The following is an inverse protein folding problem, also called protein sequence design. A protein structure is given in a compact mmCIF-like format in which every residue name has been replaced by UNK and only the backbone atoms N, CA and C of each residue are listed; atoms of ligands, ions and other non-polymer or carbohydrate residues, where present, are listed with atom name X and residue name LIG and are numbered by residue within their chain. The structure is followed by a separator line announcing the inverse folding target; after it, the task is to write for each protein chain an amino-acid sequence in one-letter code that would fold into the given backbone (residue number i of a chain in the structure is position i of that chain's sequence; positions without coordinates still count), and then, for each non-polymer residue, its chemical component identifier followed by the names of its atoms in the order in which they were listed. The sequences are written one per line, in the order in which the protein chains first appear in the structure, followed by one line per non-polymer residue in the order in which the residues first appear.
data_IF_297135567576
#
_entry.id   IF_297135567576
#
_cell.length_a   1.000
_cell.length_b   1.000
_cell.length_c   1.000
_cell.angle_alpha   90.00
_cell.angle_beta   90.00
_cell.angle_gamma   90.00
#
_symmetry.space_group_name_H-M   'P 1'
#
loop_
_entity.id
_entity.type
_entity.pdbx_description
1 polymer ?
#
# COMPACT_ATOMS: atom_id res chain seq x y z
N UNK A 1 -5.29 26.11 4.33
CA UNK A 1 -4.47 26.14 3.25
C UNK A 1 -3.57 26.53 2.67
N UNK A 2 -2.39 26.46 2.21
CA UNK A 2 -1.40 26.88 1.51
C UNK A 2 -0.04 26.48 1.52
N UNK A 3 0.75 26.52 0.78
CA UNK A 3 2.39 25.88 1.05
C UNK A 3 3.06 25.76 2.72
N UNK A 4 2.72 26.69 2.96
CA UNK A 4 3.00 26.80 4.51
C UNK A 4 2.31 26.28 5.36
N UNK A 5 0.91 25.72 5.18
CA UNK A 5 0.80 24.36 6.32
C UNK A 5 0.87 23.31 6.02
N UNK A 6 1.29 22.58 6.97
CA UNK A 6 1.81 21.15 7.21
C UNK A 6 0.64 20.07 6.65
N UNK A 7 -0.67 20.50 6.63
CA UNK A 7 -1.65 19.36 5.82
C UNK A 7 -1.74 19.63 4.59
N UNK A 8 -0.37 20.80 3.92
CA UNK A 8 -0.72 21.22 2.71
C UNK A 8 -2.02 21.92 1.86
N UNK A 9 -2.92 21.72 1.02
CA UNK A 9 -3.57 22.62 -0.35
C UNK A 9 -4.85 21.89 0.30
N UNK A 10 -4.85 20.78 0.68
CA UNK A 10 -6.00 19.68 0.02
C UNK A 10 -6.33 18.99 1.47
N UNK A 11 -7.34 18.91 2.07
CA UNK A 11 -7.80 17.98 2.86
C UNK A 11 -8.64 17.55 2.45
N UNK A 12 -9.41 15.93 3.14
CA UNK A 12 -9.97 15.38 2.32
C UNK A 12 -10.36 14.38 3.30
N UNK A 13 -11.63 14.78 4.70
CA UNK A 13 -11.85 14.53 5.72
C UNK A 13 -12.76 12.84 5.36
N UNK A 14 -12.43 12.15 6.75
CA UNK A 14 -12.92 10.52 6.53
C UNK A 14 -14.30 10.98 7.09
N UNK A 15 -14.99 10.27 7.42
CA UNK A 15 -15.93 9.68 8.70
C UNK A 15 -15.48 9.95 10.09
N UNK A 16 -14.15 9.40 10.25
CA UNK A 16 -13.68 9.37 11.89
C UNK A 16 -13.21 10.83 11.69
N UNK A 17 -13.73 11.65 12.93
CA UNK A 17 -13.82 12.77 13.86
C UNK A 17 -12.09 13.03 13.61
N UNK A 18 -11.62 14.09 12.73
CA UNK A 18 -10.02 14.38 13.13
C UNK A 18 -9.38 13.59 12.23
N UNK A 19 -10.02 12.52 11.26
CA UNK A 19 -9.15 11.83 10.30
C UNK A 19 -9.13 11.64 8.75
N UNK A 20 -8.19 12.18 7.86
CA UNK A 20 -8.11 12.31 6.84
C UNK A 20 -6.91 12.23 6.03
N UNK A 21 -7.10 12.32 4.51
CA UNK A 21 -6.10 12.58 3.52
C UNK A 21 -5.66 13.70 3.65
N UNK A 22 -4.89 14.19 3.04
CA UNK A 22 -3.93 15.80 3.54
C UNK A 22 -2.59 15.46 2.56
N UNK A 23 -2.52 16.34 1.62
CA UNK A 23 -1.05 16.89 1.41
C UNK A 23 0.05 17.17 2.28
N UNK A 24 1.43 17.01 2.36
CA UNK A 24 2.33 17.69 2.91
C UNK A 24 3.25 18.48 2.43
N UNK A 25 4.02 19.95 3.53
CA UNK A 25 4.71 20.69 3.23
C UNK A 25 6.27 19.78 3.05
N UNK A 26 6.23 18.29 3.45
CA UNK A 26 7.36 17.63 3.67
C UNK A 26 7.18 16.48 3.44
N UNK A 27 7.81 16.12 2.03
CA UNK A 27 7.28 15.06 1.73
C UNK A 27 7.88 14.06 1.53
N UNK A 28 9.45 14.17 2.45
CA UNK A 28 10.17 13.23 2.72
C UNK A 28 9.99 12.31 4.42
N UNK A 29 8.51 13.18 4.31
CA UNK A 29 7.97 12.73 5.85
C UNK A 29 6.32 10.99 5.48
N UNK A 30 6.53 11.38 3.90
CA UNK A 30 5.99 10.52 3.48
C UNK A 30 6.25 9.18 3.71
N UNK A 31 5.23 7.56 3.98
CA UNK A 31 5.86 6.49 4.32
C UNK A 31 6.84 6.51 5.73
N UNK A 32 6.84 7.43 6.75
CA UNK A 32 6.80 7.30 8.02
C UNK A 32 6.06 7.05 9.01
N UNK A 33 5.90 6.35 10.01
CA UNK A 33 4.44 6.68 11.46
C UNK A 33 4.99 8.33 12.01
N UNK A 34 4.50 9.32 11.25
CA UNK A 34 4.59 10.38 12.27
C UNK A 34 3.69 11.21 11.98
N UNK A 35 1.83 10.67 11.91
CA UNK A 35 0.67 10.81 12.50
C UNK A 35 -0.20 10.15 13.66
N UNK A 36 -0.81 11.30 14.10
CA UNK A 36 -2.09 10.77 14.82
C UNK A 36 -3.08 9.52 14.47
N UNK A 37 -3.24 9.30 13.06
CA UNK A 37 -3.94 9.04 12.36
C UNK A 37 -4.49 9.01 10.61
N UNK A 38 -3.61 10.35 10.38
CA UNK A 38 -4.22 11.22 8.94
C UNK A 38 -2.73 10.50 8.09
N UNK A 39 -3.28 10.33 6.72
CA UNK A 39 -2.66 9.62 5.85
C UNK A 39 -1.78 11.18 4.84
N UNK A 40 -0.82 10.80 5.07
CA UNK A 40 -0.19 11.83 4.13
C UNK A 40 0.32 11.47 2.67
N UNK A 41 -0.72 12.47 1.43
CA UNK A 41 -0.25 12.12 0.20
C UNK A 41 0.93 13.08 -0.49
N UNK A 42 1.73 12.73 -1.57
CA UNK A 42 2.40 13.73 -2.20
C UNK A 42 1.31 14.65 -2.45
N UNK A 43 1.64 16.20 -2.91
CA UNK A 43 1.07 17.23 -3.16
C UNK A 43 0.18 16.62 -4.52
N UNK A 44 0.84 15.88 -5.24
CA UNK A 44 -0.13 15.96 -6.69
C UNK A 44 -1.43 15.19 -6.70
N UNK A 45 -0.81 14.38 -5.65
CA UNK A 45 -1.58 13.17 -5.28
C UNK A 45 -3.11 13.16 -4.32
N UNK A 46 -2.74 13.83 -3.51
CA UNK A 46 -3.55 14.99 -2.59
C UNK A 46 -4.91 15.53 -3.37
N UNK A 47 -4.67 16.90 -4.33
CA UNK A 47 -4.81 17.24 -5.12
C UNK A 47 -6.10 16.85 -6.52
N UNK A 48 -5.46 15.32 -6.90
CA UNK A 48 -6.40 14.46 -7.84
C UNK A 48 -7.02 13.85 -7.05
N UNK A 49 -6.71 13.36 -5.96
CA UNK A 49 -7.44 12.83 -5.11
C UNK A 49 -8.97 13.56 -4.37
N UNK A 50 -8.69 15.55 -4.23
CA UNK A 50 -9.82 16.19 -4.05
C UNK A 50 -10.48 16.34 -4.96
N UNK A 51 -10.19 16.46 -6.35
CA UNK A 51 -10.93 16.68 -7.51
C UNK A 51 -11.83 15.53 -7.98
N UNK A 52 -11.00 14.44 -8.04
CA UNK A 52 -11.64 13.09 -8.43
C UNK A 52 -12.95 12.42 -7.25
N UNK A 53 -12.54 12.75 -5.73
CA UNK A 53 -13.47 12.14 -5.01
C UNK A 53 -14.53 12.85 -4.50
N UNK A 54 -15.78 12.66 -4.72
CA UNK A 54 -17.44 12.86 -4.06
C UNK A 54 -17.80 12.55 -2.85
N UNK A 55 -18.09 13.82 -2.07
CA UNK A 55 -18.37 13.35 -0.71
C UNK A 55 -19.49 12.20 -0.62
N UNK A 56 -19.60 10.97 -0.03
CA UNK A 56 -19.82 9.76 -0.02
C UNK A 56 -19.23 8.95 -0.78
N UNK A 57 -18.34 8.96 -0.91
CA UNK A 57 -17.20 8.37 -1.93
C UNK A 57 -16.88 7.23 -0.82
N UNK A 58 -16.99 5.83 -0.71
CA UNK A 58 -16.37 5.10 0.11
C UNK A 58 -15.00 4.45 -0.05
N UNK A 59 -14.38 4.60 0.65
CA UNK A 59 -12.51 4.09 1.20
C UNK A 59 -12.93 3.09 2.19
N UNK A 60 -11.79 2.08 2.15
CA UNK A 60 -11.41 1.16 2.50
C UNK A 60 -9.96 1.26 3.18
N UNK A 61 -9.62 0.94 4.57
CA UNK A 61 -8.01 1.07 4.74
C UNK A 61 -7.88 -1.01 5.17
N UNK A 62 -7.20 -1.55 4.51
CA UNK A 62 -6.28 -2.67 4.96
C UNK A 62 -5.38 -2.86 5.43
N UNK A 63 -4.95 -3.85 5.93
CA UNK A 63 -3.41 -4.11 6.06
C UNK A 63 -3.37 -5.89 5.47
N UNK A 64 -2.52 -5.49 4.93
CA UNK A 64 -1.88 -6.43 3.47
C UNK A 64 -0.60 -6.29 3.76
N UNK A 65 -0.04 -7.50 4.43
CA UNK A 65 1.66 -7.65 4.08
C UNK A 65 1.98 -8.29 3.26
N UNK A 66 1.22 -8.95 2.32
CA UNK A 66 1.34 -9.93 1.20
C UNK A 66 0.54 -9.69 0.11
N UNK A 67 0.72 -9.17 -1.31
CA UNK A 67 -0.16 -8.78 -2.07
C UNK A 67 0.81 -9.96 -3.80
N UNK A 68 -0.01 -10.32 -4.36
CA UNK A 68 0.01 -10.69 -5.78
C UNK A 68 -1.29 -10.27 -6.77
N UNK A 69 -0.13 -10.38 -8.21
CA UNK A 69 -0.98 -9.78 -9.01
C UNK A 69 -0.11 -10.71 -10.65
N UNK A 70 -1.20 -10.92 -11.18
CA UNK A 70 -0.66 -11.34 -12.78
C UNK A 70 -0.96 -9.88 -13.97
N UNK A 71 0.47 -9.81 -14.14
CA UNK A 71 -0.03 -8.40 -14.90
C UNK A 71 -0.48 -8.77 -16.44
N UNK A 72 -0.66 -7.81 -17.29
CA UNK A 72 -1.25 -7.76 -18.13
C UNK A 72 -0.18 -8.36 -19.59
N UNK A 73 1.04 -8.95 -19.20
CA UNK A 73 1.94 -10.05 -20.09
C UNK A 73 1.55 -11.11 -19.84
N UNK A 74 0.59 -11.65 -18.63
CA UNK A 74 1.18 -12.84 -17.74
C UNK A 74 1.96 -13.15 -16.95
N UNK A 75 2.97 -12.17 -16.73
CA UNK A 75 3.57 -12.38 -15.68
C UNK A 75 2.80 -12.29 -13.99
N UNK A 76 3.90 -13.00 -13.09
CA UNK A 76 3.21 -12.92 -11.43
C UNK A 76 3.83 -12.11 -10.64
N UNK A 77 3.34 -11.38 -9.97
CA UNK A 77 4.33 -10.41 -9.40
C UNK A 77 3.94 -10.62 -7.80
N UNK A 78 4.95 -10.42 -7.20
CA UNK A 78 4.67 -9.95 -5.31
C UNK A 78 5.05 -8.82 -4.82
N UNK A 79 4.49 -8.47 -3.44
CA UNK A 79 5.17 -7.48 -2.82
C UNK A 79 4.66 -8.23 -1.76
N UNK A 80 6.03 -7.73 -0.40
CA UNK A 80 5.86 -8.90 0.60
C UNK A 80 6.02 -7.07 1.20
N UNK A 81 5.95 -6.71 2.96
CA UNK A 81 5.72 -5.90 3.62
C UNK A 81 6.06 -6.51 4.64
N UNK A 82 6.63 -5.40 5.61
CA UNK A 82 7.01 -6.20 7.27
C UNK A 82 5.56 -5.64 7.82
N UNK A 83 5.78 -7.09 8.41
CA UNK A 83 4.68 -6.92 9.57
C UNK A 83 4.99 -6.08 11.13
N UNK A 84 4.53 -4.36 10.77
CA UNK A 84 4.88 -3.87 11.73
C UNK A 84 3.76 -3.42 13.20
N UNK A 85 2.59 -4.23 12.51
CA UNK A 85 1.55 -4.75 13.85
C UNK A 85 2.39 -5.49 14.79
N UNK A 86 3.03 -6.37 14.33
CA UNK A 86 3.36 -7.88 15.02
C UNK A 86 2.00 -8.70 15.37
N UNK A 87 1.23 -9.08 14.17
CA UNK A 87 0.45 -10.14 13.62
C UNK A 87 0.64 -11.42 13.90
N UNK A 88 1.76 -11.51 13.69
CA UNK A 88 2.79 -12.63 13.38
C UNK A 88 2.11 -13.54 12.34
N UNK A 89 2.28 -12.83 11.05
CA UNK A 89 1.57 -13.31 9.85
C UNK A 89 3.04 -14.58 9.70
N UNK A 90 2.12 -15.41 9.08
CA UNK A 90 2.99 -16.86 8.35
C UNK A 90 3.21 -16.40 7.17
N UNK A 91 4.02 -16.04 6.10
CA UNK A 91 4.28 -15.29 4.95
C UNK A 91 3.78 -16.29 3.62
N UNK A 92 4.67 -17.41 3.93
CA UNK A 92 4.36 -18.98 3.01
C UNK A 92 2.92 -19.30 2.89
N UNK A 93 2.31 -18.87 4.10
CA UNK A 93 0.79 -19.45 4.25
C UNK A 93 0.01 -18.02 3.17
N UNK A 94 0.68 -17.00 3.84
CA UNK A 94 -0.33 -16.14 3.24
C UNK A 94 0.17 -16.21 1.44
N UNK A 95 1.55 -16.58 1.24
CA UNK A 95 1.72 -16.30 -0.62
C UNK A 95 1.30 -17.18 -1.29
N UNK A 96 0.94 -18.83 -0.43
CA UNK A 96 0.09 -19.44 -1.41
C UNK A 96 -0.92 -19.26 -1.47
N UNK A 97 -1.62 -18.45 -0.44
CA UNK A 97 -3.72 -18.53 -0.53
C UNK A 97 -3.70 -17.40 -1.73
N UNK A 98 -2.77 -16.09 -1.88
CA UNK A 98 -2.74 -15.30 -2.81
C UNK A 98 -2.32 -16.03 -4.64
N UNK A 99 -1.30 -16.60 -4.17
CA UNK A 99 -1.13 -17.66 -5.55
C UNK A 99 -2.06 -18.77 -6.10
N UNK A 100 -2.80 -18.95 -5.36
CA UNK A 100 -3.82 -20.13 -5.65
C UNK A 100 -5.29 -19.35 -5.67
N UNK A 101 -5.53 -18.20 -5.46
CA UNK A 101 -6.36 -17.09 -6.52
C UNK A 101 -6.31 -16.81 -7.12
N UNK A 102 -4.51 -16.80 -7.77
CA UNK A 102 -4.72 -15.94 -8.89
C UNK A 102 -4.43 -17.67 -9.82
N UNK A 103 -4.72 -18.93 -9.76
CA UNK A 103 -4.23 -20.32 -10.25
C UNK A 103 -2.88 -20.36 -10.91
N UNK A 104 -1.72 -19.93 -9.67
CA UNK A 104 -0.73 -19.44 -10.24
C UNK A 104 0.90 -20.05 -9.32
N UNK A 105 -0.05 -21.38 -8.51
CA UNK A 105 1.57 -21.91 -7.76
C UNK A 105 1.99 -22.89 -8.49
N UNK A 106 2.36 -23.23 -9.33
CA UNK A 106 2.80 -23.83 -9.87
C UNK A 106 3.79 -22.93 -11.32
N UNK A 107 3.70 -21.86 -11.14
CA UNK A 107 3.93 -20.66 -12.60
C UNK A 107 4.86 -20.00 -11.45
N UNK A 108 5.79 -20.01 -10.46
CA UNK A 108 6.17 -19.23 -9.82
C UNK A 108 7.68 -19.64 -9.76
N UNK A 109 8.55 -19.19 -9.10
CA UNK A 109 9.80 -19.43 -8.59
C UNK A 109 10.07 -19.14 -7.16
N UNK A 110 10.18 -20.20 -6.40
CA UNK A 110 9.81 -20.25 -5.13
C UNK A 110 11.33 -19.76 -4.31
N UNK A 111 12.89 -19.60 -5.37
CA UNK A 111 13.54 -19.30 -4.28
C UNK A 111 13.37 -17.75 -4.60
N UNK A 112 12.93 -16.82 -5.68
CA UNK A 112 12.84 -15.61 -5.81
C UNK A 112 11.57 -14.69 -4.28
N UNK A 113 10.43 -15.77 -4.29
CA UNK A 113 9.48 -15.70 -3.35
C UNK A 113 10.20 -15.56 -1.63
N UNK A 114 11.21 -16.93 -1.90
CA UNK A 114 12.02 -16.79 -0.14
C UNK A 114 12.88 -15.65 0.06
N UNK A 115 13.58 -14.90 -0.70
CA UNK A 115 14.31 -13.66 -0.89
C UNK A 115 13.62 -12.76 -0.96
N UNK A 116 11.68 -12.06 -1.24
CA UNK A 116 11.19 -11.22 -1.30
C UNK A 116 10.81 -11.44 0.62
N UNK A 117 10.35 -12.26 0.69
CA UNK A 117 9.98 -12.82 1.97
C UNK A 117 11.48 -12.24 3.09
N UNK A 118 12.30 -12.53 2.67
CA UNK A 118 13.64 -12.36 3.77
C UNK A 118 13.70 -10.68 3.52
N UNK A 119 13.32 -10.36 2.71
CA UNK A 119 13.47 -8.68 2.42
C UNK A 119 12.52 -8.23 2.80
N UNK A 120 11.57 -8.35 2.36
CA UNK A 120 10.09 -7.67 3.35
C UNK A 120 10.56 -5.73 2.79
N UNK A 121 10.65 -5.50 1.57
CA UNK A 121 10.76 -4.35 0.81
C UNK A 121 9.77 -3.83 0.56
N UNK A 122 8.84 -4.04 0.26
CA UNK A 122 7.53 -3.47 -0.34
C UNK A 122 7.89 -3.42 -1.70
N UNK A 123 8.98 -3.67 -2.59
CA UNK A 123 9.06 -3.87 -3.48
C UNK A 123 8.42 -4.49 -4.28
N UNK A 124 7.78 -4.83 -6.14
CA UNK A 124 7.39 -5.50 -6.76
C UNK A 124 8.38 -6.16 -7.39
N UNK A 125 8.39 -7.47 -6.77
CA UNK A 125 8.79 -8.82 -6.95
C UNK A 125 8.61 -9.62 -8.04
N UNK A 126 8.93 -9.59 -9.82
CA UNK A 126 8.85 -11.00 -10.97
C UNK A 126 9.30 -12.37 -10.45
N UNK A 127 8.03 -13.11 -9.84
CA UNK A 127 8.62 -14.53 -9.29
C UNK A 127 7.86 -15.15 -10.38
N UNK A 128 7.93 -15.23 -11.59
CA UNK A 128 7.07 -15.86 -12.68
C UNK A 128 8.72 -17.03 -12.77
N UNK A 129 8.47 -18.01 -13.19
CA UNK A 129 9.25 -19.21 -13.89
C UNK A 129 10.15 -18.30 -14.65
#
# INVERSE_FOLDING_TARGET
PGPENPLGEYWIQLSLKGIGLHGTNSPHSIYKFRSHGCMRLRPEVAEFLFKDVAVGTKGVVIYETVKAAKTSDNRIVIEVYKDFYKRRINYDEKIKEKLKELNALEKVDWNKIKEAIEKKDGLVWDVSL
#
